data_IF_731390321471
#
_entry.id   IF_731390321471
#
_cell.length_a   1.000
_cell.length_b   1.000
_cell.length_c   1.000
_cell.angle_alpha   90.00
_cell.angle_beta   90.00
_cell.angle_gamma   90.00
#
_symmetry.space_group_name_H-M   'P 1'
#
loop_
_entity.id
_entity.type
_entity.pdbx_description
1 polymer ?
#
# COMPACT_ATOMS: atom_id res chain seq x y z
N UNK A 1 45.84 -23.22 -11.67
CA UNK A 1 45.05 -22.86 -13.05
C UNK A 1 43.70 -22.60 -11.65
N UNK A 2 43.50 -21.63 -12.01
CA UNK A 2 41.83 -20.79 -10.55
C UNK A 2 41.06 -21.06 -10.67
N UNK A 3 40.16 -21.92 -10.55
CA UNK A 3 38.52 -21.91 -10.24
C UNK A 3 38.09 -20.93 -10.13
N UNK A 4 37.36 -20.48 -11.37
CA UNK A 4 35.92 -19.15 -11.20
C UNK A 4 35.48 -19.98 -10.38
N UNK A 5 35.00 -19.46 -9.36
CA UNK A 5 33.81 -19.53 -8.39
C UNK A 5 32.79 -18.46 -8.70
N UNK A 6 32.05 -19.05 -9.93
CA UNK A 6 30.86 -17.94 -10.30
C UNK A 6 30.09 -17.56 -9.47
N UNK A 7 29.91 -15.92 -8.97
CA UNK A 7 29.24 -15.29 -8.38
C UNK A 7 27.81 -15.99 -8.68
N UNK A 8 26.11 -16.58 -8.22
CA UNK A 8 25.44 -16.42 -8.39
C UNK A 8 25.29 -15.37 -7.76
N UNK A 9 24.48 -14.57 -8.68
CA UNK A 9 23.72 -13.23 -8.28
C UNK A 9 21.99 -13.55 -8.51
N UNK A 10 21.83 -13.54 -7.48
CA UNK A 10 20.33 -13.82 -7.12
C UNK A 10 19.07 -12.97 -8.33
N UNK A 11 18.43 -14.24 -8.99
CA UNK A 11 17.92 -14.11 -9.94
C UNK A 11 16.66 -13.11 -9.16
N UNK A 12 15.51 -12.89 -10.36
CA UNK A 12 14.48 -12.64 -9.79
C UNK A 12 13.58 -13.88 -10.27
N UNK A 13 13.21 -14.01 -9.06
CA UNK A 13 12.15 -15.84 -9.06
C UNK A 13 12.97 -16.46 -7.88
N UNK A 14 14.02 -15.98 -7.42
CA UNK A 14 14.71 -16.80 -5.96
C UNK A 14 14.24 -17.04 -4.74
N UNK A 15 13.46 -15.90 -4.54
CA UNK A 15 12.71 -15.93 -2.95
C UNK A 15 11.24 -16.63 -2.72
N UNK A 16 10.66 -17.20 -4.24
CA UNK A 16 9.62 -18.01 -4.07
C UNK A 16 9.65 -19.16 -3.25
N UNK A 17 9.94 -19.52 -1.99
CA UNK A 17 9.75 -20.09 -0.82
C UNK A 17 8.66 -20.00 0.41
N UNK A 18 8.55 -20.73 0.63
CA UNK A 18 7.44 -20.69 1.99
C UNK A 18 7.90 -20.32 2.78
N UNK A 19 7.51 -18.63 3.37
CA UNK A 19 8.49 -18.27 4.94
C UNK A 19 8.29 -19.67 5.97
N UNK A 20 9.51 -19.48 6.91
CA UNK A 20 9.30 -19.44 8.29
C UNK A 20 8.49 -19.01 9.29
N UNK A 21 7.90 -20.05 10.28
CA UNK A 21 7.48 -18.85 11.25
C UNK A 21 8.14 -18.32 12.20
N UNK A 22 7.63 -17.00 12.67
CA UNK A 22 8.97 -16.70 13.52
C UNK A 22 8.62 -16.84 14.66
N UNK A 23 7.20 -16.61 14.88
CA UNK A 23 6.50 -16.75 16.53
C UNK A 23 5.30 -17.86 16.22
N UNK A 24 4.70 -18.48 17.63
CA UNK A 24 3.31 -19.03 16.96
C UNK A 24 2.04 -17.94 17.33
N UNK A 25 1.26 -17.42 17.20
CA UNK A 25 0.80 -16.15 16.89
C UNK A 25 -0.70 -16.50 18.03
N UNK A 26 -0.54 -18.01 17.68
CA UNK A 26 -1.63 -18.69 18.78
C UNK A 26 -1.28 -18.82 20.02
N UNK A 27 -0.23 -18.56 20.52
CA UNK A 27 0.62 -18.72 21.66
C UNK A 27 0.73 -17.12 22.55
N UNK A 28 -0.49 -16.90 23.31
CA UNK A 28 -0.70 -15.52 24.26
C UNK A 28 0.77 -15.11 24.44
N UNK A 29 1.88 -16.20 25.20
CA UNK A 29 2.94 -15.89 25.63
C UNK A 29 4.19 -15.29 24.64
N UNK A 30 3.36 -15.47 23.00
CA UNK A 30 4.38 -15.53 22.21
C UNK A 30 4.46 -14.22 22.17
N UNK A 31 6.05 -13.72 21.20
CA UNK A 31 6.07 -12.59 20.64
C UNK A 31 7.27 -12.63 19.82
N UNK A 32 7.54 -11.38 18.84
CA UNK A 32 8.64 -10.96 17.92
C UNK A 32 9.82 -11.10 18.67
N UNK A 33 10.95 -11.38 18.37
CA UNK A 33 12.06 -11.30 18.71
C UNK A 33 12.30 -9.29 18.80
N UNK A 34 13.34 -8.48 19.95
CA UNK A 34 13.06 -7.51 20.11
C UNK A 34 13.59 -6.85 19.16
N UNK A 35 14.63 -7.42 18.52
CA UNK A 35 15.29 -6.90 16.85
C UNK A 35 14.72 -7.29 15.56
N UNK A 36 13.50 -7.67 16.06
CA UNK A 36 12.58 -7.78 14.50
C UNK A 36 12.80 -6.48 13.96
N UNK A 37 12.26 -6.64 13.18
CA UNK A 37 11.82 -5.40 11.70
C UNK A 37 10.33 -5.76 11.74
N UNK A 38 9.38 -4.31 11.32
CA UNK A 38 7.94 -4.90 11.24
C UNK A 38 7.30 -3.85 9.73
N UNK A 39 6.33 -4.36 9.25
CA UNK A 39 5.95 -3.63 8.24
C UNK A 39 4.05 -3.72 8.45
N UNK A 40 3.66 -2.75 8.62
CA UNK A 40 2.46 -2.37 8.54
C UNK A 40 1.75 -2.15 7.33
N UNK A 41 0.63 -2.47 6.84
CA UNK A 41 -0.50 -2.87 5.78
C UNK A 41 -1.83 -2.12 6.96
N UNK A 42 -2.12 -1.20 5.97
CA UNK A 42 -3.40 -0.63 6.63
C UNK A 42 -4.71 -0.44 5.59
N UNK A 43 -5.81 -1.09 5.93
CA UNK A 43 -6.85 -0.81 5.41
C UNK A 43 -7.55 0.07 4.51
N UNK A 44 -8.55 0.16 3.12
CA UNK A 44 -8.64 1.86 3.17
C UNK A 44 -9.90 2.02 4.47
N UNK A 45 -9.80 3.47 4.16
CA UNK A 45 -11.04 4.09 5.25
C UNK A 45 -12.04 3.51 5.07
N UNK A 46 -12.88 3.69 4.02
CA UNK A 46 -14.58 3.70 3.37
C UNK A 46 -14.61 2.46 4.25
N UNK A 47 -13.68 1.54 3.91
CA UNK A 47 -14.27 -0.15 4.36
C UNK A 47 -13.80 -0.44 5.99
N UNK A 48 -12.85 0.46 6.75
CA UNK A 48 -13.26 0.74 8.12
C UNK A 48 -14.47 1.55 8.41
N UNK A 49 -14.97 2.18 7.59
CA UNK A 49 -16.31 2.77 8.15
C UNK A 49 -17.75 1.90 8.16
N UNK A 50 -17.39 1.14 6.74
CA UNK A 50 -18.34 -0.14 6.58
C UNK A 50 -18.68 -0.47 7.96
N UNK A 51 -17.51 -1.07 8.58
CA UNK A 51 -17.14 -1.90 9.57
C UNK A 51 -17.84 -1.14 10.32
N UNK A 52 -17.04 -0.29 11.05
CA UNK A 52 -17.85 0.39 12.43
C UNK A 52 -19.09 0.43 12.08
N UNK A 53 -19.74 1.05 10.55
CA UNK A 53 -21.17 1.12 10.86
C UNK A 53 -22.08 -0.10 11.05
N UNK A 54 -21.56 -1.42 10.50
CA UNK A 54 -21.74 -2.73 10.97
C UNK A 54 -21.63 -3.27 12.61
N UNK A 55 -21.04 -2.82 13.21
CA UNK A 55 -20.95 -2.80 14.10
C UNK A 55 -21.96 -1.70 15.31
N UNK A 56 -22.02 -0.75 15.05
CA UNK A 56 -22.94 -0.33 14.94
C UNK A 56 -24.68 -0.51 15.04
N UNK A 57 -25.10 -1.21 13.66
CA UNK A 57 -26.14 -2.05 13.81
C UNK A 57 -26.31 -2.85 14.27
N UNK A 58 -25.48 -3.72 15.64
CA UNK A 58 -25.25 -4.85 16.25
C UNK A 58 -24.95 -5.90 15.01
N UNK A 59 -24.21 -6.17 14.13
CA UNK A 59 -23.74 -7.28 13.55
C UNK A 59 -22.48 -7.72 14.03
N UNK A 60 -22.31 -7.63 15.08
CA UNK A 60 -20.40 -8.32 15.78
C UNK A 60 -20.57 -9.37 15.14
N UNK A 61 -21.22 -10.51 14.98
CA UNK A 61 -20.89 -11.67 14.45
C UNK A 61 -20.22 -11.44 12.71
N UNK A 62 -20.56 -10.73 11.78
CA UNK A 62 -20.44 -10.19 10.81
C UNK A 62 -18.95 -10.01 11.12
N UNK A 63 -18.81 -8.80 11.74
CA UNK A 63 -17.30 -8.30 12.17
C UNK A 63 -16.27 -9.32 11.79
N UNK A 64 -16.98 -9.99 13.22
CA UNK A 64 -16.06 -11.16 13.76
C UNK A 64 -15.61 -12.27 12.49
N UNK A 65 -16.40 -12.62 11.66
CA UNK A 65 -16.46 -13.25 10.21
C UNK A 65 -15.45 -12.52 9.57
N UNK A 66 -15.95 -11.25 8.84
CA UNK A 66 -14.72 -10.57 8.56
C UNK A 66 -13.10 -10.25 8.98
N UNK A 67 -13.12 -10.49 10.65
CA UNK A 67 -11.66 -10.44 10.89
C UNK A 67 -11.08 -11.83 11.16
N UNK A 68 -12.30 -12.82 10.85
CA UNK A 68 -11.60 -14.34 10.93
C UNK A 68 -10.50 -14.43 9.31
N UNK A 69 -11.53 -13.95 7.84
CA UNK A 69 -11.56 -14.23 7.00
C UNK A 69 -10.35 -13.17 6.28
N UNK A 70 -9.85 -12.15 6.79
CA UNK A 70 -8.73 -11.08 6.73
C UNK A 70 -7.57 -11.70 7.42
N UNK A 71 -7.90 -12.22 8.61
CA UNK A 71 -6.55 -13.08 9.27
C UNK A 71 -5.97 -14.11 8.44
N UNK A 72 -6.92 -15.00 8.13
CA UNK A 72 -6.78 -15.91 6.82
C UNK A 72 -5.46 -15.40 5.64
N UNK A 73 -6.65 -14.34 5.12
CA UNK A 73 -6.17 -13.46 4.10
C UNK A 73 -4.64 -12.76 4.25
N UNK A 74 -4.37 -12.64 5.20
CA UNK A 74 -2.50 -11.99 5.78
C UNK A 74 -1.83 -13.40 5.52
N UNK A 75 -2.16 -14.35 6.71
CA UNK A 75 -1.70 -15.39 6.85
C UNK A 75 -0.96 -15.84 5.60
N UNK A 76 -1.89 -16.59 4.73
CA UNK A 76 -1.99 -17.18 3.58
C UNK A 76 -1.25 -16.60 2.35
N UNK A 77 -1.75 -14.96 2.07
CA UNK A 77 -1.14 -14.74 1.04
C UNK A 77 0.12 -13.36 1.38
N UNK A 78 -0.56 -13.04 2.21
CA UNK A 78 0.45 -11.40 2.60
C UNK A 78 1.88 -11.73 3.01
N UNK A 79 2.05 -12.86 3.68
CA UNK A 79 3.25 -13.23 4.14
C UNK A 79 4.14 -14.17 3.19
N UNK A 80 3.39 -14.58 2.23
CA UNK A 80 4.29 -15.13 0.68
C UNK A 80 4.60 -14.11 0.19
N UNK A 81 4.00 -13.31 -0.14
CA UNK A 81 4.08 -11.91 -1.57
C UNK A 81 5.16 -11.64 -0.12
N UNK A 82 5.28 -11.09 0.81
CA UNK A 82 6.43 -10.61 2.05
C UNK A 82 7.86 -11.18 1.79
N UNK A 83 7.41 -12.66 1.92
CA UNK A 83 8.58 -13.23 1.23
C UNK A 83 9.17 -13.35 -0.17
N UNK A 84 8.48 -12.93 -1.18
CA UNK A 84 8.95 -13.37 -2.16
C UNK A 84 9.43 -11.57 -2.90
N UNK A 85 9.13 -10.43 -2.13
CA UNK A 85 9.45 -9.15 -2.49
C UNK A 85 10.61 -8.86 -1.55
N UNK A 86 11.18 -9.46 -0.04
CA UNK A 86 11.43 -9.10 0.59
C UNK A 86 12.63 -10.04 1.10
N UNK A 87 12.77 -11.68 0.81
CA UNK A 87 13.10 -12.21 0.83
C UNK A 87 15.05 -12.37 0.64
N UNK A 88 15.41 -11.83 1.41
CA UNK A 88 16.94 -11.10 1.35
C UNK A 88 17.60 -11.55 2.18
N UNK A 89 19.16 -11.58 2.48
CA UNK A 89 19.98 -11.47 3.53
C UNK A 89 21.29 -10.71 3.10
N UNK A 90 21.88 -9.93 4.22
CA UNK A 90 22.70 -9.60 4.02
C UNK A 90 24.27 -9.80 3.32
N UNK A 91 25.20 -9.91 2.32
CA UNK A 91 26.11 -10.43 2.07
C UNK A 91 27.37 -10.10 2.62
N UNK A 92 27.97 -10.84 3.11
CA UNK A 92 28.67 -10.62 4.47
C UNK A 92 30.25 -9.77 3.52
N UNK A 93 30.44 -10.59 2.87
CA UNK A 93 31.92 -9.82 1.71
C UNK A 93 31.40 -8.60 0.63
N UNK A 94 29.72 -8.50 0.35
CA UNK A 94 29.43 -7.04 -0.04
C UNK A 94 27.58 -6.40 0.50
N UNK A 95 27.51 -5.91 1.56
CA UNK A 95 26.96 -5.17 2.61
C UNK A 95 26.02 -5.16 1.56
N UNK A 96 25.84 -4.21 0.86
CA UNK A 96 25.06 -3.63 0.00
C UNK A 96 24.34 -4.77 -1.54
N UNK A 97 24.62 -5.74 -1.15
CA UNK A 97 23.95 -6.90 -1.87
C UNK A 97 23.34 -7.56 -1.00
N UNK A 98 21.43 -7.94 -1.98
CA UNK A 98 21.37 -8.89 -0.78
C UNK A 98 20.92 -10.69 -1.65
N UNK A 99 21.32 -11.17 -0.78
CA UNK A 99 21.46 -12.86 -1.38
C UNK A 99 19.38 -13.26 -0.89
N UNK A 100 19.43 -14.20 -2.06
CA UNK A 100 18.06 -14.51 -1.44
C UNK A 100 17.82 -15.68 -0.50
N UNK A 101 16.79 -15.31 0.40
CA UNK A 101 16.86 -15.74 1.57
C UNK A 101 15.57 -15.87 2.23
N UNK A 102 15.23 -17.20 2.79
CA UNK A 102 13.69 -17.39 3.65
C UNK A 102 13.77 -16.54 4.97
N UNK A 103 12.78 -15.59 5.03
CA UNK A 103 12.49 -14.87 6.16
C UNK A 103 12.03 -15.96 7.09
N UNK A 104 11.67 -15.47 7.96
CA UNK A 104 11.10 -15.93 9.69
C UNK A 104 10.12 -14.44 9.75
N UNK A 105 8.70 -15.12 9.43
CA UNK A 105 7.83 -14.19 9.77
C UNK A 105 6.26 -14.70 10.39
N UNK A 106 5.71 -13.67 10.85
CA UNK A 106 4.81 -13.59 11.71
C UNK A 106 3.74 -12.53 11.39
N UNK A 107 2.21 -11.75 10.75
CA UNK A 107 1.73 -11.70 10.98
C UNK A 107 0.55 -11.23 12.03
N UNK A 108 -0.07 -9.86 12.67
CA UNK A 108 -0.87 -10.05 13.91
C UNK A 108 -2.26 -9.05 12.94
N UNK A 109 -2.98 -9.53 12.72
CA UNK A 109 -4.09 -8.62 12.87
C UNK A 109 -4.90 -7.43 13.79
N UNK A 110 -5.12 -6.50 13.17
CA UNK A 110 -5.94 -5.34 14.55
C UNK A 110 -6.62 -4.87 13.75
N UNK A 111 -8.01 -4.23 14.75
CA UNK A 111 -8.63 -3.69 14.57
C UNK A 111 -9.19 -2.26 14.77
N UNK A 112 -8.39 -2.16 15.66
CA UNK A 112 -8.17 -0.60 16.42
C UNK A 112 -7.10 -0.24 16.64
N UNK A 113 -6.88 1.53 16.54
CA UNK A 113 -5.14 2.23 16.35
C UNK A 113 -5.65 2.57 18.33
N UNK A 114 -4.29 2.84 18.90
CA UNK A 114 -4.45 3.74 20.18
C UNK A 114 -5.06 5.09 20.06
N UNK A 115 -5.61 5.60 20.81
CA UNK A 115 -6.21 7.14 20.38
C UNK A 115 -7.25 7.26 19.22
N UNK A 116 -7.47 6.67 18.60
CA UNK A 116 -8.87 6.54 17.58
C UNK A 116 -10.09 5.64 18.10
N UNK A 117 -10.90 6.73 18.43
CA UNK A 117 -12.18 6.27 18.37
C UNK A 117 -12.87 5.61 17.26
N UNK A 118 -12.49 5.08 16.55
CA UNK A 118 -13.04 4.21 15.37
C UNK A 118 -12.44 2.92 14.90
N UNK A 119 -13.06 1.78 13.86
CA UNK A 119 -12.25 1.29 13.09
C UNK A 119 -11.18 1.59 12.14
N UNK A 120 -9.85 0.72 12.55
CA UNK A 120 -8.85 0.83 11.94
C UNK A 120 -7.95 -0.27 11.68
N UNK A 121 -8.72 -0.93 10.96
CA UNK A 121 -8.34 -2.18 10.34
C UNK A 121 -7.07 -2.22 9.66
N UNK A 122 -6.27 -2.99 10.05
CA UNK A 122 -4.58 -3.57 9.74
C UNK A 122 -4.27 -4.37 9.71
N UNK A 123 -2.87 -4.74 9.32
CA UNK A 123 -2.00 -6.17 9.71
C UNK A 123 -0.53 -5.32 10.06
N UNK A 124 0.00 -6.34 11.15
CA UNK A 124 1.54 -6.13 11.58
C UNK A 124 2.35 -7.91 11.07
N UNK A 125 3.18 -7.53 10.44
CA UNK A 125 3.97 -8.15 9.55
C UNK A 125 5.40 -8.46 10.72
N UNK A 126 6.06 -9.04 11.54
CA UNK A 126 6.86 -9.29 11.47
C UNK A 126 8.33 -9.52 11.14
N UNK A 127 9.05 -9.25 10.85
CA UNK A 127 10.35 -10.52 10.20
C UNK A 127 11.48 -9.76 10.89
N UNK A 128 11.98 -11.57 11.44
CA UNK A 128 13.22 -11.83 11.86
C UNK A 128 14.03 -10.96 11.44
N UNK A 129 15.13 -10.86 12.72
CA UNK A 129 16.91 -10.24 12.39
C UNK A 129 17.70 -10.69 11.35
N UNK A 130 17.14 -11.56 11.38
CA UNK A 130 18.60 -12.82 10.20
C UNK A 130 17.30 -13.65 9.81
N UNK A 131 18.13 -14.55 7.86
CA UNK A 131 17.02 -15.27 7.84
C UNK A 131 18.13 -16.16 6.49
N UNK A 132 17.93 -17.28 6.74
CA UNK A 132 18.36 -18.46 6.05
C UNK A 132 18.96 -18.14 4.37
N UNK A 133 20.00 -18.22 4.01
CA UNK A 133 20.36 -18.09 2.67
C UNK A 133 20.05 -19.44 1.82
N UNK A 134 19.32 -19.02 0.87
CA UNK A 134 19.13 -20.56 0.48
C UNK A 134 19.68 -21.26 -0.59
N UNK A 135 21.32 -20.61 -1.00
CA UNK A 135 21.76 -21.23 -1.83
C UNK A 135 22.37 -22.03 -0.55
N UNK A 136 23.22 -21.27 1.08
CA UNK A 136 23.88 -21.99 1.52
C UNK A 136 23.56 -22.61 2.65
N UNK A 137 22.21 -22.32 3.23
CA UNK A 137 21.60 -22.67 4.43
C UNK A 137 22.31 -21.67 5.55
N UNK A 138 23.28 -20.69 5.50
CA UNK A 138 23.24 -20.20 6.25
C UNK A 138 22.55 -18.80 7.18
N UNK A 139 22.86 -18.32 7.95
CA UNK A 139 21.94 -17.60 8.36
C UNK A 139 22.68 -15.97 8.48
N UNK A 140 22.10 -15.38 7.98
CA UNK A 140 22.67 -13.70 7.61
C UNK A 140 21.76 -12.77 8.30
N UNK A 141 21.94 -11.17 8.83
CA UNK A 141 21.37 -10.46 8.43
C UNK A 141 20.35 -9.91 7.65
N UNK A 142 19.00 -10.01 7.70
CA UNK A 142 17.84 -9.14 6.86
C UNK A 142 18.32 -8.28 6.14
N UNK A 143 18.62 -8.18 4.42
CA UNK A 143 18.86 -7.06 3.90
C UNK A 143 17.66 -5.86 3.86
N UNK A 144 17.70 -5.19 4.99
CA UNK A 144 16.60 -4.27 5.41
C UNK A 144 16.63 -2.63 3.99
N UNK A 145 17.32 -2.55 2.85
CA UNK A 145 17.02 -2.15 1.96
C UNK A 145 15.96 -2.50 1.37
N UNK A 146 16.03 -3.86 0.81
CA UNK A 146 14.75 -4.84 0.27
C UNK A 146 13.66 -5.01 1.16
N UNK A 147 13.57 -4.54 2.49
CA UNK A 147 12.46 -4.44 3.25
C UNK A 147 11.56 -3.04 3.09
N UNK A 148 12.00 -2.49 3.05
CA UNK A 148 11.81 -0.70 2.53
C UNK A 148 11.33 -0.43 1.01
N UNK A 149 11.94 -1.15 0.51
CA UNK A 149 11.36 -0.87 -1.33
C UNK A 149 10.41 -1.88 -2.03
N UNK A 150 10.97 -3.52 -1.60
CA UNK A 150 9.55 -4.53 -1.46
C UNK A 150 8.54 -4.06 -0.98
N UNK A 151 7.84 -3.59 0.10
CA UNK A 151 6.84 -3.46 0.62
C UNK A 151 6.25 -2.50 -0.22
N UNK A 152 6.87 -1.16 -0.74
CA UNK A 152 6.08 -0.24 -1.78
C UNK A 152 5.35 -0.76 -2.31
N UNK A 153 6.09 -1.55 -3.18
CA UNK A 153 5.28 -2.55 -4.59
C UNK A 153 4.05 -3.67 -4.28
N UNK A 154 4.56 -4.06 -3.04
CA UNK A 154 2.99 -4.56 -2.60
C UNK A 154 1.89 -3.85 -2.10
N UNK A 155 2.17 -3.15 -1.66
CA UNK A 155 1.25 -2.00 -0.62
C UNK A 155 0.02 -2.15 -1.61
N UNK A 156 0.33 -1.46 -2.70
CA UNK A 156 -0.68 -1.34 -3.94
C UNK A 156 -1.64 -2.83 -4.28
N UNK A 157 -0.57 -3.39 -4.27
CA UNK A 157 -1.21 -5.09 -5.09
C UNK A 157 -2.31 -5.73 -3.79
N UNK A 158 -1.66 -5.48 -2.22
CA UNK A 158 -2.68 -5.95 -1.16
C UNK A 158 -3.85 -4.98 -1.18
N UNK A 159 -3.79 -3.98 -1.19
CA UNK A 159 -4.52 -3.16 -1.03
C UNK A 159 -5.98 -3.14 -2.28
N UNK A 160 -5.46 -2.81 -3.32
CA UNK A 160 -6.10 -3.09 -5.03
C UNK A 160 -6.70 -4.48 -5.28
N UNK A 161 -6.09 -5.72 -4.68
CA UNK A 161 -6.80 -7.13 -5.21
C UNK A 161 -7.44 -7.28 -4.38
N UNK A 162 -6.39 -8.33 -3.15
CA UNK A 162 -7.16 -8.99 -2.08
C UNK A 162 -8.13 -8.30 -0.85
N UNK A 163 -7.75 -7.32 -0.91
CA UNK A 163 -8.81 -6.84 0.40
C UNK A 163 -10.23 -6.27 -0.82
N UNK A 164 -9.45 -5.79 -1.36
CA UNK A 164 -10.93 -5.36 -2.62
C UNK A 164 -11.60 -6.59 -2.82
N UNK A 165 -11.04 -7.65 -3.53
CA UNK A 165 -11.67 -8.64 -3.64
C UNK A 165 -12.47 -9.76 -2.70
N UNK A 166 -11.78 -9.64 -1.36
CA UNK A 166 -12.33 -9.66 -0.45
C UNK A 166 -13.75 -9.29 0.36
N UNK A 167 -13.64 -7.80 -0.21
CA UNK A 167 -14.74 -6.72 0.28
C UNK A 167 -15.90 -6.97 -0.62
N UNK A 168 -15.73 -7.08 -1.93
CA UNK A 168 -16.27 -7.60 -2.92
C UNK A 168 -17.44 -8.53 -2.31
N UNK A 169 -16.60 -9.71 -2.38
CA UNK A 169 -17.36 -11.24 -1.98
C UNK A 169 -17.97 -11.48 -0.45
N UNK A 170 -17.55 -10.53 0.44
CA UNK A 170 -18.18 -10.63 1.82
C UNK A 170 -19.50 -9.82 2.29
N UNK A 171 -19.29 -8.50 1.15
CA UNK A 171 -20.10 -7.71 1.72
C UNK A 171 -21.12 -7.03 0.40
N UNK A 172 -20.68 -7.15 -0.91
CA UNK A 172 -21.30 -7.02 -2.33
C UNK A 172 -21.06 -5.28 -2.81
N UNK A 173 -19.95 -5.36 -2.33
CA UNK A 173 -19.35 -3.56 -2.55
C UNK A 173 -18.97 -3.16 -3.56
N UNK A 174 -18.63 -2.10 -4.29
CA UNK A 174 -18.13 -1.87 -5.84
C UNK A 174 -16.73 -0.53 -5.65
N UNK A 175 -15.81 -0.57 -5.80
CA UNK A 175 -14.75 -0.04 -5.04
C UNK A 175 -14.49 1.07 -6.61
N UNK A 176 -14.32 2.33 -6.18
CA UNK A 176 -14.00 3.04 -7.47
C UNK A 176 -13.25 4.23 -6.73
N UNK A 177 -12.73 5.56 -7.61
CA UNK A 177 -12.38 6.53 -6.83
C UNK A 177 -13.36 7.55 -6.63
N UNK A 178 -13.63 7.99 -5.87
CA UNK A 178 -14.39 8.87 -5.16
C UNK A 178 -13.89 10.50 -5.33
N UNK A 179 -12.95 10.73 -5.69
CA UNK A 179 -12.62 11.67 -6.83
C UNK A 179 -11.82 11.54 -8.22
N UNK A 180 -11.33 12.05 -8.28
CA UNK A 180 -10.49 12.23 -9.98
C UNK A 180 -8.96 12.46 -9.19
N UNK A 181 -8.90 12.88 -8.16
CA UNK A 181 -7.42 13.22 -7.85
C UNK A 181 -7.47 11.67 -6.91
N UNK A 182 -8.16 10.88 -6.73
CA UNK A 182 -7.78 10.37 -5.52
C UNK A 182 -6.68 9.04 -5.65
N UNK A 183 -5.84 8.58 -5.26
CA UNK A 183 -4.92 7.57 -5.38
C UNK A 183 -5.21 6.09 -5.21
N UNK A 184 -6.22 5.99 -3.93
CA UNK A 184 -7.06 4.84 -3.24
C UNK A 184 -8.11 4.85 -3.95
N UNK A 185 -8.18 3.56 -4.48
CA UNK A 185 -10.08 3.55 -4.60
C UNK A 185 -10.33 3.41 -3.11
N UNK A 186 -11.56 3.54 -3.08
CA UNK A 186 -12.64 3.69 -2.03
C UNK A 186 -14.02 2.76 -2.40
N UNK A 187 -14.78 2.52 -1.26
CA UNK A 187 -16.46 1.58 -1.71
C UNK A 187 -16.71 3.11 -2.37
N UNK A 188 -17.51 2.86 -3.40
CA UNK A 188 -18.36 3.83 -4.06
C UNK A 188 -19.80 3.95 -4.02
N UNK A 189 -20.28 2.14 -3.65
CA UNK A 189 -21.53 1.39 -4.20
C UNK A 189 -21.87 0.38 -2.78
N UNK A 190 -22.73 0.47 -1.79
CA UNK A 190 -22.58 1.58 -1.39
C UNK A 190 -22.03 3.26 -0.97
N UNK A 191 -22.15 3.99 -1.24
CA UNK A 191 -21.02 5.06 -0.92
C UNK A 191 -20.55 5.03 0.21
N UNK A 192 -19.70 4.71 0.70
CA UNK A 192 -19.14 4.41 2.23
C UNK A 192 -17.54 5.14 2.53
N UNK A 193 -17.80 5.86 0.92
CA UNK A 193 -15.92 6.86 0.97
C UNK A 193 -17.26 8.09 1.88
N UNK A 194 -18.45 8.58 1.58
CA UNK A 194 -18.70 9.78 1.98
C UNK A 194 -18.76 9.74 3.59
N UNK A 195 -18.64 8.47 3.75
CA UNK A 195 -18.84 8.29 5.75
C UNK A 195 -17.36 8.76 6.16
N UNK A 196 -16.32 8.64 5.06
CA UNK A 196 -14.96 8.50 5.76
C UNK A 196 -14.65 10.05 6.15
N UNK A 197 -14.71 10.54 7.44
CA UNK A 197 -14.31 12.15 7.69
C UNK A 197 -13.11 12.55 7.08
N UNK A 198 -12.80 13.53 6.39
CA UNK A 198 -11.96 14.16 5.31
C UNK A 198 -10.67 14.36 6.18
N UNK A 199 -10.43 14.58 7.93
CA UNK A 199 -10.13 14.93 8.89
C UNK A 199 -9.18 13.41 9.74
N UNK A 200 -10.12 12.35 9.48
CA UNK A 200 -9.98 11.37 9.77
C UNK A 200 -8.65 10.35 9.83
N UNK A 201 -7.56 10.55 10.47
CA UNK A 201 -6.03 10.14 10.61
C UNK A 201 -6.19 8.46 10.24
N UNK A 202 -5.92 8.40 9.35
CA UNK A 202 -5.50 6.87 9.17
C UNK A 202 -4.94 5.93 10.19
N UNK A 203 -3.91 7.07 10.99
CA UNK A 203 -3.01 6.43 12.20
C UNK A 203 -2.14 5.43 11.76
N UNK A 204 -0.97 5.24 12.87
CA UNK A 204 0.20 4.13 12.81
C UNK A 204 -0.13 3.59 13.96
N UNK A 205 -0.62 2.34 14.23
CA UNK A 205 -0.25 1.74 15.14
C UNK A 205 0.92 1.12 15.93
N UNK A 206 1.10 1.89 16.81
CA UNK A 206 2.41 0.94 17.11
C UNK A 206 2.79 -0.38 17.44
N UNK A 207 1.70 -0.83 17.33
CA UNK A 207 1.97 -2.26 17.37
C UNK A 207 1.46 -2.84 18.88
N UNK A 208 1.54 -4.72 18.84
CA UNK A 208 1.06 -5.09 20.58
C UNK A 208 2.54 -5.24 20.93
N UNK A 209 4.07 -4.93 20.38
CA UNK A 209 5.42 -5.57 20.72
C UNK A 209 6.10 -4.12 20.39
N UNK A 210 6.75 -3.89 20.79
CA UNK A 210 8.46 -3.04 20.75
C UNK A 210 9.04 -3.38 20.31
N UNK A 211 9.70 -2.70 18.81
CA UNK A 211 10.83 -3.71 18.11
C UNK A 211 11.70 -2.52 17.66
N UNK A 212 12.90 -3.09 18.16
CA UNK A 212 14.16 -2.43 17.35
C UNK A 212 14.68 -2.18 15.75
N UNK A 213 14.31 -3.04 15.42
CA UNK A 213 14.12 -3.11 13.66
C UNK A 213 13.83 -1.90 12.96
N UNK A 214 13.66 -2.31 11.74
CA UNK A 214 13.44 -0.91 10.85
C UNK A 214 11.16 -0.95 11.12
N UNK A 215 10.80 -0.30 11.24
CA UNK A 215 9.29 -0.15 10.95
C UNK A 215 9.59 0.67 9.56
N UNK A 216 8.21 0.14 8.97
CA UNK A 216 7.92 0.54 7.41
C UNK A 216 6.39 0.03 7.76
N UNK A 217 5.71 1.50 7.15
CA UNK A 217 3.91 1.34 6.81
C UNK A 217 3.91 1.67 5.57
N UNK A 218 3.55 0.62 4.62
CA UNK A 218 3.35 0.10 3.48
C UNK A 218 2.69 1.05 2.42
N UNK A 219 2.05 2.13 2.68
CA UNK A 219 0.79 2.66 2.18
C UNK A 219 1.66 4.62 2.08
N UNK A 220 2.74 4.58 2.95
CA UNK A 220 2.61 5.74 3.20
C UNK A 220 3.74 6.76 2.46
N UNK A 221 4.44 6.64 1.29
CA UNK A 221 4.95 6.74 0.83
C UNK A 221 4.13 7.37 -0.22
N UNK A 222 2.94 6.29 -0.95
CA UNK A 222 1.94 6.43 -1.68
C UNK A 222 1.07 7.69 -0.96
N UNK A 223 0.82 8.00 -0.42
CA UNK A 223 -0.49 8.56 0.44
C UNK A 223 0.85 9.76 0.38
N UNK A 224 1.48 10.00 0.82
CA UNK A 224 2.37 11.02 0.99
C UNK A 224 2.28 11.89 -0.35
N UNK A 225 2.51 11.30 -1.81
CA UNK A 225 2.97 11.73 -2.70
C UNK A 225 1.35 11.78 -3.23
N UNK A 226 0.51 11.51 -3.26
CA UNK A 226 -0.58 11.43 -3.25
C UNK A 226 -1.48 12.80 -2.48
N UNK A 227 -1.20 12.81 -1.65
CA UNK A 227 -1.92 14.65 -0.65
C UNK A 227 -0.78 15.50 -1.54
N UNK A 228 0.32 15.26 -1.60
CA UNK A 228 0.82 16.48 -2.47
C UNK A 228 0.62 17.07 -3.74
N UNK A 229 0.02 15.75 -4.37
CA UNK A 229 -0.50 15.79 -5.74
C UNK A 229 -1.51 16.95 -5.71
N UNK A 230 -2.47 16.17 -4.65
CA UNK A 230 -3.98 16.85 -4.66
C UNK A 230 -3.75 18.41 -3.90
N UNK A 231 -3.17 18.80 -3.38
CA UNK A 231 -2.53 20.58 -3.38
C UNK A 231 -2.35 20.81 -4.53
N UNK A 232 -1.44 20.27 -5.53
CA UNK A 232 -0.56 20.83 -6.92
C UNK A 232 -2.68 21.22 -7.46
N UNK A 233 -2.97 20.10 -7.74
CA UNK A 233 -4.58 20.25 -8.37
C UNK A 233 -5.33 21.20 -7.96
N UNK A 234 -5.46 21.06 -6.66
CA UNK A 234 -6.38 22.40 -5.95
C UNK A 234 -5.97 23.49 -5.93
N UNK A 235 -4.69 23.70 -5.96
CA UNK A 235 -4.04 24.97 -6.70
C UNK A 235 -4.27 25.47 -8.28
N UNK A 236 -4.17 24.70 -9.11
CA UNK A 236 -4.54 24.99 -10.76
C UNK A 236 -5.80 25.03 -10.81
N UNK A 237 -7.04 23.79 -9.97
CA UNK A 237 -8.34 24.29 -10.02
C UNK A 237 -8.75 25.64 -9.39
N UNK A 238 -8.09 26.11 -8.65
CA UNK A 238 -8.20 27.68 -7.89
C UNK A 238 -7.89 28.59 -8.81
N UNK A 239 -6.33 28.38 -9.77
CA UNK A 239 -5.90 29.30 -10.45
C UNK A 239 -6.78 29.43 -11.45
N UNK A 240 -6.89 28.65 -12.41
CA UNK A 240 -7.81 28.38 -13.83
C UNK A 240 -9.11 29.33 -13.10
N UNK A 241 -10.24 29.00 -12.22
CA UNK A 241 -11.16 29.42 -11.73
C UNK A 241 -11.26 30.91 -11.54
N UNK A 242 -9.68 31.93 -11.13
CA UNK A 242 -9.13 32.88 -11.21
C UNK A 242 -8.69 33.89 -12.77
N UNK A 243 -8.53 32.96 -13.32
CA UNK A 243 -7.82 33.31 -14.58
C UNK A 243 -9.48 33.42 -15.17
N UNK A 244 -9.24 35.42 -15.60
CA UNK A 244 -10.71 35.77 -16.21
C UNK A 244 -10.66 35.26 -17.71
N UNK A 245 -12.02 34.76 -17.51
CA UNK A 245 -12.66 34.67 -19.16
C UNK A 245 -12.03 35.25 -20.47
N UNK A 246 -11.22 34.85 -21.44
CA UNK A 246 -10.69 35.50 -22.54
C UNK A 246 -11.62 36.45 -22.67
N UNK A 247 -12.16 37.47 -22.78
CA UNK A 247 -13.08 38.69 -23.33
C UNK A 247 -13.44 38.17 -24.67
N UNK A 248 -14.68 37.78 -24.93
CA UNK A 248 -14.97 37.53 -26.33
C UNK A 248 -14.74 38.28 -27.16
N UNK A 249 -13.83 37.86 -28.20
CA UNK A 249 -13.31 38.60 -29.48
C UNK A 249 -14.26 39.54 -29.91
N UNK A 250 -14.01 40.72 -30.21
CA UNK A 250 -14.46 41.67 -30.12
C UNK A 250 -15.29 41.83 -32.00
N UNK A 251 -16.43 42.59 -32.02
CA UNK A 251 -16.81 42.65 -33.75
C UNK A 251 -15.67 43.10 -34.36
N UNK A 252 -14.51 44.02 -33.87
CA UNK A 252 -13.63 44.06 -35.13
C UNK A 252 -12.66 42.56 -35.51
N UNK A 253 -12.09 41.87 -34.22
CA UNK A 253 -11.24 40.61 -34.57
C UNK A 253 -12.32 40.13 -35.27
N UNK A 254 -13.46 39.91 -34.95
CA UNK A 254 -14.18 38.88 -35.50
C UNK A 254 -14.30 38.87 -37.39
N UNK A 255 -14.12 40.67 -37.62
CA UNK A 255 -14.63 40.95 -38.77
C UNK A 255 -12.65 41.20 -39.48
N UNK A 256 -12.16 41.43 -38.89
CA UNK A 256 -10.52 40.41 -39.38
C UNK A 256 -9.93 39.05 -39.38
N UNK A 257 -11.02 38.05 -38.67
CA UNK A 257 -10.89 37.05 -38.91
C UNK A 257 -11.22 36.32 -40.47
N UNK A 258 -12.66 36.94 -40.58
CA UNK A 258 -13.72 36.95 -41.41
C UNK A 258 -12.73 37.23 -42.91
N UNK A 259 -12.21 38.94 -43.18
CA UNK A 259 -11.45 39.34 -44.22
C UNK A 259 -9.90 38.63 -44.35
N UNK A 260 -9.41 37.58 -43.09
CA UNK A 260 -8.31 37.16 -43.33
C UNK A 260 -8.39 35.65 -44.49
N UNK A 261 -10.05 35.40 -43.67
CA UNK A 261 -10.54 33.70 -44.40
C UNK A 261 -11.02 34.47 -45.63
N UNK A 262 -11.14 35.55 -45.90
CA UNK A 262 -11.15 36.05 -47.74
C UNK A 262 -9.92 36.45 -48.19
N UNK A 263 -8.82 36.58 -47.83
CA UNK A 263 -8.16 37.34 -48.23
C UNK A 263 -6.97 35.76 -48.84
N UNK A 264 -7.31 34.74 -48.25
CA UNK A 264 -6.62 33.22 -48.55
C UNK A 264 -7.95 32.54 -49.55
N UNK A 265 -8.49 33.14 -50.51
CA UNK A 265 -9.10 32.28 -51.76
C UNK A 265 -8.45 33.01 -52.62
N UNK A 266 -7.34 32.23 -53.57
CA UNK A 266 -6.77 32.86 -55.17
C UNK A 266 -7.79 32.21 -56.06
N UNK A 267 -8.56 33.69 -56.44
CA UNK A 267 -9.44 33.03 -57.90
C UNK A 267 -8.38 33.42 -58.94
N UNK A 268 -7.61 33.11 -59.28
CA UNK A 268 -7.29 33.06 -61.05
C UNK A 268 -6.81 31.74 -61.55
N UNK A 269 -7.65 32.12 -62.03
CA UNK A 269 -7.89 30.73 -63.63
C UNK A 269 -7.33 28.98 -64.02
#
# INVERSE_FOLDING_TARGET
MVEEAGMIRGRFGDTHVAPAPLFDVGDPLAAPPFDAHEVQFRMPLSLSALLDGMATAGLDEDVAAWGTTYTQLVQEQVLRRVQEACGYAADPAAPDVGLPARLELAAVVEAAVPGIDAARWHCHVYIGSTACVLATGERFPVYVPKIQRGVFGLADGFHTRDVRELAEREFGVTWGRPRPSAKLDEIVDPPWHEHVDPSAVRGVCPGPWDVQGVRVVADEESLRVAAEQELFLRAELERRESEPEPSPPTLMERYAELLGDAAVSPRSR
#
